data_IF_083201243052
#
_entry.id   IF_083201243052
#
_cell.length_a   1.000
_cell.length_b   1.000
_cell.length_c   1.000
_cell.angle_alpha   90.00
_cell.angle_beta   90.00
_cell.angle_gamma   90.00
#
_symmetry.space_group_name_H-M   'P 1'
#
loop_
_entity.id
_entity.type
_entity.pdbx_description
1 polymer ?
#
# COMPACT_ATOMS: atom_id res chain seq x y z
N UNK A 1 2.36 -15.98 -7.47
CA UNK A 1 2.07 -16.41 -6.35
C UNK A 1 1.51 -14.34 -6.20
N UNK A 2 0.34 -14.50 -5.32
CA UNK A 2 0.26 -12.87 -5.42
C UNK A 2 0.84 -12.11 -3.72
N UNK A 3 1.06 -11.02 -3.70
CA UNK A 3 1.42 -10.58 -2.21
C UNK A 3 0.14 -9.72 -2.05
N UNK A 4 -0.57 -10.04 -1.32
CA UNK A 4 -1.43 -8.63 -0.78
C UNK A 4 -0.93 -8.17 0.81
N UNK A 5 -0.54 -6.25 0.40
CA UNK A 5 -0.08 -5.57 1.56
C UNK A 5 -0.99 -4.87 2.00
N UNK A 6 -1.71 -4.96 3.13
CA UNK A 6 -2.51 -4.58 3.94
C UNK A 6 -2.26 -2.72 4.35
N UNK A 7 -2.19 -1.53 3.86
CA UNK A 7 -2.14 -0.37 3.84
C UNK A 7 -2.19 0.53 4.91
N UNK A 8 -1.85 1.02 5.88
CA UNK A 8 -1.94 1.69 6.90
C UNK A 8 -2.05 3.48 6.98
N UNK A 9 -2.67 3.73 7.16
CA UNK A 9 -2.90 4.98 7.29
C UNK A 9 -3.73 5.93 8.82
N UNK A 10 -3.59 6.95 8.51
CA UNK A 10 -4.21 7.41 9.44
C UNK A 10 -5.45 8.78 9.55
N UNK A 11 -5.86 8.20 8.25
CA UNK A 11 -6.77 9.15 7.57
C UNK A 11 -6.77 10.49 6.69
N UNK A 12 -5.41 10.78 7.15
CA UNK A 12 -5.11 11.90 5.91
C UNK A 12 -3.60 11.30 5.40
N UNK A 13 -3.04 10.65 5.78
CA UNK A 13 -1.56 10.18 4.98
C UNK A 13 -1.40 9.16 5.31
N UNK A 14 -0.78 8.25 4.23
CA UNK A 14 0.08 6.72 4.13
C UNK A 14 0.72 6.58 5.15
N UNK A 15 1.02 5.86 6.30
CA UNK A 15 1.97 5.75 7.03
C UNK A 15 3.41 4.98 6.42
N UNK A 16 5.02 5.32 6.83
CA UNK A 16 5.99 4.90 5.90
C UNK A 16 5.92 3.29 6.77
N UNK A 17 5.52 2.45 7.55
CA UNK A 17 5.04 1.01 7.69
C UNK A 17 5.05 0.51 6.34
N UNK A 18 3.92 0.94 5.98
CA UNK A 18 3.29 0.97 4.33
C UNK A 18 4.20 0.22 3.10
N UNK A 19 5.37 1.81 3.46
CA UNK A 19 6.57 1.33 2.51
C UNK A 19 7.44 0.40 2.40
N UNK A 20 7.59 0.73 3.94
CA UNK A 20 8.62 -0.52 4.34
C UNK A 20 8.03 -1.70 3.68
N UNK A 21 6.57 -2.19 4.43
CA UNK A 21 6.04 -3.38 4.00
C UNK A 21 5.89 -3.72 2.38
N UNK A 22 5.57 -2.79 1.65
CA UNK A 22 5.79 -3.04 0.07
C UNK A 22 7.24 -3.03 -0.24
N UNK A 23 8.36 -2.36 0.33
CA UNK A 23 9.74 -3.07 -0.11
C UNK A 23 10.10 -4.42 0.36
N UNK A 24 9.61 -5.02 1.74
CA UNK A 24 9.78 -5.93 1.67
C UNK A 24 8.83 -7.51 0.66
N UNK A 25 7.62 -7.08 0.46
CA UNK A 25 6.87 -7.93 -0.66
C UNK A 25 7.31 -7.99 -1.95
N UNK A 26 8.03 -6.74 -2.47
CA UNK A 26 9.18 -7.03 -3.55
C UNK A 26 10.11 -7.55 -3.31
N UNK A 27 10.89 -8.01 -2.02
CA UNK A 27 11.86 -8.85 -2.08
C UNK A 27 11.73 -10.11 -2.47
N UNK A 28 10.48 -10.37 -1.61
CA UNK A 28 9.51 -12.33 -2.08
C UNK A 28 9.01 -12.53 -3.06
N UNK A 29 8.26 -11.46 -3.90
CA UNK A 29 7.73 -11.60 -5.26
C UNK A 29 7.76 -10.26 -5.67
N UNK A 30 7.46 -10.14 -7.16
CA UNK A 30 7.01 -9.10 -7.96
C UNK A 30 5.76 -8.88 -8.21
N UNK A 31 4.91 -9.15 -8.05
CA UNK A 31 3.31 -9.72 -7.84
C UNK A 31 2.61 -9.34 -6.78
N UNK A 32 2.30 -7.88 -6.46
CA UNK A 32 1.94 -7.03 -5.12
C UNK A 32 0.25 -6.10 -5.24
N UNK A 33 -0.69 -6.62 -4.48
CA UNK A 33 -1.32 -6.22 -4.26
C UNK A 33 -1.92 -5.28 -3.25
N UNK A 34 -2.16 -4.19 -3.04
CA UNK A 34 -2.54 -3.34 -1.89
C UNK A 34 -4.47 -3.25 -1.35
N UNK A 35 -4.36 -3.42 -0.34
CA UNK A 35 -5.81 -3.25 0.43
C UNK A 35 -6.13 -1.93 1.18
N UNK A 36 -6.60 -1.27 0.62
CA UNK A 36 -6.71 0.51 1.83
C UNK A 36 -7.88 0.13 2.21
N UNK A 37 -8.24 0.08 3.56
CA UNK A 37 -9.43 0.82 4.48
C UNK A 37 -9.64 1.11 5.13
N UNK A 38 -10.88 2.32 4.84
CA UNK A 38 -11.01 3.29 5.27
C UNK A 38 -12.34 4.14 5.05
N UNK A 39 -12.89 5.43 5.53
CA UNK A 39 -14.15 6.11 5.07
C UNK A 39 -13.44 7.40 4.62
N UNK A 40 -13.78 7.77 3.45
CA UNK A 40 -12.99 8.98 2.80
C UNK A 40 -11.62 9.19 2.22
N UNK A 41 -11.26 8.02 2.37
CA UNK A 41 -10.34 7.91 2.10
C UNK A 41 -9.38 7.90 0.46
N UNK A 42 -10.47 8.54 -0.39
CA UNK A 42 -10.28 8.16 -1.94
C UNK A 42 -8.69 9.14 -2.30
N UNK A 43 -8.60 10.23 -1.85
CA UNK A 43 -7.36 11.11 -1.68
C UNK A 43 -5.85 10.19 -1.63
N UNK A 44 -6.02 9.18 -0.20
CA UNK A 44 -4.91 8.75 -0.50
C UNK A 44 -4.40 7.53 -1.30
N UNK A 45 -5.69 6.70 -1.51
CA UNK A 45 -5.95 5.57 -2.43
C UNK A 45 -4.96 6.33 -3.49
N UNK A 46 -5.62 7.03 -3.75
CA UNK A 46 -4.80 7.82 -5.50
C UNK A 46 -3.49 8.00 -5.02
N UNK A 47 -2.96 8.77 -3.89
CA UNK A 47 -1.65 8.51 -3.55
C UNK A 47 -0.86 7.24 -3.59
N UNK A 48 -1.75 6.24 -3.19
CA UNK A 48 -0.75 4.82 -2.81
C UNK A 48 -1.05 4.17 -4.77
N UNK A 49 -1.84 4.29 -5.04
CA UNK A 49 -1.78 3.80 -6.84
C UNK A 49 -0.48 4.13 -7.36
N UNK A 50 0.49 5.09 -6.78
CA UNK A 50 1.42 5.96 -7.62
C UNK A 50 2.89 5.20 -6.78
N UNK A 51 2.73 4.52 -5.76
CA UNK A 51 3.86 3.69 -5.63
C UNK A 51 4.21 2.63 -6.39
N UNK A 52 5.77 2.71 -6.74
CA UNK A 52 6.53 1.77 -8.07
C UNK A 52 6.16 0.42 -7.02
N UNK A 53 5.13 -0.48 -8.27
CA UNK A 53 5.45 -1.86 -8.21
C UNK A 53 3.48 -1.99 -7.12
N UNK A 54 2.92 -1.01 -7.21
CA UNK A 54 1.69 -1.35 -6.73
C UNK A 54 0.61 -1.40 -7.48
#
# INVERSE_FOLDING_TARGET
MASLVIAEHNGNTLLPSTLSTITAAKAINSDIDILMLGYGIESIAVKASHIQGI
#
